data_IF_113132852354
#
_entry.id   IF_113132852354
#
_cell.length_a   1.000
_cell.length_b   1.000
_cell.length_c   1.000
_cell.angle_alpha   90.00
_cell.angle_beta   90.00
_cell.angle_gamma   90.00
#
_symmetry.space_group_name_H-M   'P 1'
#
loop_
_entity.id
_entity.type
_entity.pdbx_description
1 polymer ?
#
# COMPACT_ATOMS: atom_id res chain seq x y z
N UNK A 1 -12.83 5.61 32.92
CA UNK A 1 -13.48 4.44 31.38
C UNK A 1 -14.25 4.93 30.23
N UNK A 2 -13.76 5.43 29.38
CA UNK A 2 -14.01 6.12 28.11
C UNK A 2 -13.43 5.74 26.61
N UNK A 3 -13.89 4.48 26.19
CA UNK A 3 -13.56 4.00 25.15
C UNK A 3 -13.86 5.02 24.17
N UNK A 4 -12.81 5.63 23.51
CA UNK A 4 -12.52 6.67 22.30
C UNK A 4 -11.97 5.54 20.89
N UNK A 5 -13.06 4.68 20.56
CA UNK A 5 -12.88 3.70 19.83
C UNK A 5 -12.61 3.94 17.87
N UNK A 6 -11.61 3.52 17.32
CA UNK A 6 -11.82 3.17 15.75
C UNK A 6 -11.77 4.29 14.33
N UNK A 7 -10.39 5.01 14.78
CA UNK A 7 -10.47 5.92 13.09
C UNK A 7 -9.25 5.71 12.65
N UNK A 8 -8.44 6.14 13.97
CA UNK A 8 -7.00 6.24 14.19
C UNK A 8 -6.01 5.27 14.15
N UNK A 9 -5.69 4.44 13.51
CA UNK A 9 -4.46 3.09 13.39
C UNK A 9 -3.68 3.32 14.55
N UNK A 10 -4.20 2.91 15.54
CA UNK A 10 -3.48 2.87 16.66
C UNK A 10 -2.48 1.92 17.31
N UNK A 11 -1.35 2.06 16.47
CA UNK A 11 -0.02 1.26 16.47
C UNK A 11 0.95 1.47 17.67
N UNK A 12 1.08 1.03 18.60
CA UNK A 12 1.95 1.30 19.63
C UNK A 12 3.41 1.77 19.09
N UNK A 13 3.98 2.43 19.23
CA UNK A 13 5.35 3.49 19.51
C UNK A 13 6.42 2.50 18.58
N UNK A 14 6.61 1.00 18.83
CA UNK A 14 7.39 0.45 18.25
C UNK A 14 6.72 -0.24 17.11
N UNK A 15 5.34 -0.48 16.72
CA UNK A 15 5.13 -1.10 15.85
C UNK A 15 4.71 0.16 14.71
N UNK A 16 4.47 1.49 15.16
CA UNK A 16 4.45 2.55 14.33
C UNK A 16 5.94 2.54 13.45
N UNK A 17 7.22 2.53 13.97
CA UNK A 17 8.39 2.44 13.89
C UNK A 17 9.00 1.23 12.59
N UNK A 18 8.26 0.04 13.03
CA UNK A 18 8.36 -1.28 12.57
C UNK A 18 7.98 -0.74 10.92
N UNK A 19 6.44 -0.36 11.05
CA UNK A 19 6.12 -0.62 9.79
C UNK A 19 6.68 1.31 9.28
N UNK A 20 6.80 2.26 9.71
CA UNK A 20 7.56 2.45 8.83
C UNK A 20 8.38 2.48 8.44
N UNK A 21 9.55 1.32 9.17
CA UNK A 21 10.95 0.74 7.99
C UNK A 21 10.56 -0.14 7.11
N UNK A 22 9.36 -0.97 7.32
CA UNK A 22 8.74 -2.02 6.21
C UNK A 22 8.67 -0.73 5.08
N UNK A 23 7.53 -0.10 5.47
CA UNK A 23 7.17 0.94 4.28
C UNK A 23 7.88 1.48 3.35
N UNK A 24 9.46 2.02 4.22
CA UNK A 24 10.17 2.29 3.59
C UNK A 24 11.22 1.36 2.70
N UNK A 25 11.41 0.14 3.14
CA UNK A 25 11.90 -0.81 2.69
C UNK A 25 11.27 -0.87 1.27
N UNK A 26 9.81 -1.17 1.36
CA UNK A 26 8.96 -1.16 0.20
C UNK A 26 9.28 -0.12 -1.05
N UNK A 27 9.08 0.96 -0.44
CA UNK A 27 9.15 2.10 -1.52
C UNK A 27 10.26 2.25 -2.08
N UNK A 28 11.85 1.71 -1.31
CA UNK A 28 12.96 1.43 -1.97
C UNK A 28 13.11 0.34 -2.72
N UNK A 29 11.99 -0.38 -3.19
CA UNK A 29 11.88 -2.11 -3.83
C UNK A 29 11.04 -1.72 -4.92
N UNK A 30 10.44 -0.02 -5.06
CA UNK A 30 9.34 0.00 -5.75
C UNK A 30 10.55 0.52 -7.40
N UNK A 31 10.13 -0.87 -8.53
CA UNK A 31 11.02 -0.41 -9.95
C UNK A 31 10.62 0.48 -10.57
N UNK A 32 9.03 0.80 -10.60
CA UNK A 32 7.95 1.63 -11.42
C UNK A 32 6.70 1.55 -11.07
N UNK A 33 5.68 2.86 -11.12
CA UNK A 33 4.38 2.36 -11.11
C UNK A 33 3.89 3.22 -12.73
N UNK A 34 2.94 2.68 -13.08
CA UNK A 34 2.37 3.49 -14.10
C UNK A 34 1.03 3.58 -13.49
N UNK A 35 0.17 4.82 -14.41
CA UNK A 35 -1.74 4.89 -14.00
C UNK A 35 -2.07 4.11 -15.32
N UNK A 36 -3.21 3.30 -15.03
CA UNK A 36 -4.10 2.76 -16.12
C UNK A 36 -5.38 3.59 -16.17
N UNK A 37 -5.90 4.35 -15.28
CA UNK A 37 -6.72 5.62 -15.26
C UNK A 37 -6.44 6.57 -14.08
N UNK A 38 -7.58 7.49 -13.89
CA UNK A 38 -7.83 8.23 -12.21
C UNK A 38 -8.34 7.59 -11.17
N UNK A 39 -8.68 6.09 -11.36
CA UNK A 39 -9.24 5.26 -10.24
C UNK A 39 -8.15 4.18 -10.33
N UNK A 40 -7.10 3.56 -10.92
CA UNK A 40 -6.49 2.42 -11.08
C UNK A 40 -5.06 2.40 -11.59
N UNK A 41 -4.16 2.03 -10.21
CA UNK A 41 -2.51 2.46 -10.34
C UNK A 41 -1.80 1.06 -10.64
N UNK A 42 -0.95 0.63 -11.21
CA UNK A 42 -0.19 -0.55 -10.98
C UNK A 42 1.21 -0.36 -10.31
N UNK A 43 1.67 -1.02 -9.31
CA UNK A 43 2.73 -0.71 -9.12
C UNK A 43 4.27 -1.56 -9.54
N UNK A 44 4.82 -1.76 -9.58
CA UNK A 44 5.98 -3.03 -9.88
C UNK A 44 7.01 -3.00 -8.82
N UNK A 45 6.96 -3.92 -8.56
CA UNK A 45 8.04 -4.29 -7.57
C UNK A 45 9.21 -5.63 -7.72
N UNK A 46 10.11 -5.64 -7.35
CA UNK A 46 11.52 -6.61 -7.41
C UNK A 46 11.00 -7.67 -7.04
N UNK A 47 11.13 -9.11 -7.59
CA UNK A 47 10.63 -10.55 -7.38
C UNK A 47 10.63 -10.87 -5.93
N UNK A 48 11.80 -10.37 -5.38
CA UNK A 48 12.08 -11.09 -4.07
C UNK A 48 11.39 -10.25 -3.19
N UNK A 49 10.49 -9.29 -2.85
CA UNK A 49 9.27 -8.11 -2.56
C UNK A 49 7.97 -8.83 -2.33
N UNK A 50 8.02 -9.89 -2.89
CA UNK A 50 6.69 -10.28 -2.76
C UNK A 50 6.12 -10.33 -1.18
N UNK A 51 6.58 -10.99 -0.63
CA UNK A 51 6.30 -10.90 0.88
C UNK A 51 6.03 -9.75 1.57
N UNK A 52 7.11 -8.38 1.83
CA UNK A 52 6.76 -7.55 1.69
C UNK A 52 5.49 -6.53 1.28
N UNK A 53 5.22 -6.69 0.07
CA UNK A 53 3.79 -6.31 -0.73
C UNK A 53 2.91 -6.94 -0.55
N UNK A 54 3.36 -8.50 -0.01
CA UNK A 54 1.69 -9.04 0.66
C UNK A 54 1.52 -8.45 2.35
N UNK A 55 2.32 -8.20 2.63
CA UNK A 55 2.25 -7.96 4.42
C UNK A 55 1.52 -6.82 4.25
N UNK A 56 2.32 -5.23 3.73
CA UNK A 56 1.78 -3.98 2.77
C UNK A 56 0.33 -3.90 2.99
N UNK A 57 -0.37 -4.91 1.56
CA UNK A 57 -1.82 -4.99 1.08
C UNK A 57 -2.39 -5.70 2.59
N UNK A 58 -1.74 -6.23 3.57
CA UNK A 58 -2.69 -6.96 4.52
C UNK A 58 -2.91 -6.28 5.31
N UNK A 59 -1.82 -5.16 5.75
CA UNK A 59 -2.27 -3.90 6.64
C UNK A 59 -3.01 -3.00 6.20
N UNK A 60 -2.43 -2.79 4.84
CA UNK A 60 -3.90 -1.49 4.37
C UNK A 60 -4.89 -1.26 4.09
N UNK A 61 -5.15 -3.19 3.61
CA UNK A 61 -6.72 -3.49 3.90
C UNK A 61 -7.56 -3.37 5.07
N UNK A 62 -6.73 -3.27 6.06
CA UNK A 62 -7.43 -3.02 7.10
C UNK A 62 -7.42 -1.57 7.58
N UNK A 63 -6.24 -0.26 7.02
CA UNK A 63 -6.55 1.26 7.75
C UNK A 63 -7.33 1.37 6.15
N UNK A 64 -7.60 1.11 5.35
CA UNK A 64 -7.65 1.61 4.11
C UNK A 64 -8.88 0.66 3.28
N UNK A 65 -9.30 -0.53 4.04
CA UNK A 65 -10.20 -1.63 3.62
C UNK A 65 -11.68 -0.65 2.44
N UNK A 66 -11.82 0.26 1.58
CA UNK A 66 -12.32 0.67 0.46
C UNK A 66 -11.66 0.47 -0.82
N UNK A 67 -10.26 0.54 -1.14
CA UNK A 67 -9.38 -0.21 -2.37
C UNK A 67 -9.54 -0.98 -1.66
N UNK A 68 -9.03 -1.79 -3.33
CA UNK A 68 -9.00 -3.00 -4.16
C UNK A 68 -7.75 -3.14 -4.08
N UNK A 69 -6.88 -4.13 -3.89
CA UNK A 69 -5.75 -4.55 -4.33
C UNK A 69 -5.64 -6.28 -4.93
N UNK A 70 -4.96 -5.76 -6.10
CA UNK A 70 -4.51 -7.46 -6.18
C UNK A 70 -3.23 -7.67 -6.73
N UNK A 71 -2.94 -8.16 -6.10
CA UNK A 71 -0.89 -8.70 -5.78
C UNK A 71 -0.35 -9.99 -7.15
N UNK A 72 0.15 -9.57 -8.15
CA UNK A 72 0.41 -10.74 -8.98
C UNK A 72 1.72 -11.00 -8.83
N UNK A 73 1.85 -12.29 -8.87
CA UNK A 73 3.33 -12.59 -8.78
C UNK A 73 3.82 -12.99 -10.35
N UNK A 74 4.78 -12.59 -11.13
CA UNK A 74 5.02 -12.43 -12.34
C UNK A 74 6.23 -13.83 -13.11
N UNK A 75 6.59 -14.08 -11.77
CA UNK A 75 8.28 -14.57 -11.41
C UNK A 75 8.89 -13.65 -11.58
N UNK A 76 9.52 -12.93 -12.73
CA UNK A 76 10.38 -11.70 -12.81
C UNK A 76 9.88 -10.36 -12.20
N UNK A 77 8.51 -10.07 -11.57
CA UNK A 77 8.07 -9.07 -10.93
C UNK A 77 7.15 -8.99 -10.19
N UNK A 78 6.61 -8.89 -8.71
CA UNK A 78 5.92 -8.56 -8.48
C UNK A 78 5.10 -7.13 -8.69
N UNK A 79 3.26 -7.61 -9.05
CA UNK A 79 2.85 -6.69 -9.40
C UNK A 79 1.36 -6.11 -8.53
N UNK A 80 1.31 -4.73 -7.90
CA UNK A 80 0.68 -4.07 -6.89
C UNK A 80 -0.51 -3.49 -8.05
N UNK A 81 -1.86 -4.32 -8.45
CA UNK A 81 -3.01 -3.13 -8.96
C UNK A 81 -3.70 -2.70 -7.61
N UNK A 82 -4.18 -1.43 -7.60
CA UNK A 82 -4.44 -0.62 -6.65
C UNK A 82 -5.70 0.07 -7.25
N UNK A 83 -6.95 -0.32 -6.93
CA UNK A 83 -8.00 0.26 -7.78
C UNK A 83 -8.90 0.71 -6.12
N UNK A 84 -9.36 2.02 -7.05
CA UNK A 84 -9.95 3.35 -6.03
C UNK A 84 -11.55 2.77 -6.25
N UNK A 85 -12.37 2.79 -5.23
CA UNK A 85 -14.00 3.55 -5.64
C UNK A 85 -13.61 4.86 -6.17
N UNK A 86 -15.03 5.13 -6.58
CA UNK A 86 -15.25 6.41 -7.39
C UNK A 86 -15.57 7.61 -5.93
N UNK A 87 -15.06 8.51 -5.84
CA UNK A 87 -14.50 9.60 -5.24
C UNK A 87 -13.41 8.97 -4.17
N UNK A 88 -12.66 8.21 -4.53
CA UNK A 88 -11.25 8.23 -3.69
C UNK A 88 -10.16 8.58 -4.41
N UNK A 89 -10.18 9.13 -5.63
CA UNK A 89 -9.21 9.32 -6.56
C UNK A 89 -7.66 9.95 -5.90
N UNK A 90 -8.22 11.17 -4.94
CA UNK A 90 -7.60 11.50 -4.14
C UNK A 90 -6.93 10.95 -3.43
N UNK A 91 -7.33 9.92 -2.60
CA UNK A 91 -6.24 9.11 -1.89
C UNK A 91 -5.31 7.77 -2.59
N UNK A 92 -6.00 7.81 -3.69
CA UNK A 92 -4.68 6.92 -4.44
C UNK A 92 -3.82 7.34 -5.30
N UNK A 93 -3.87 8.71 -5.47
CA UNK A 93 -3.04 9.34 -5.58
C UNK A 93 -2.06 10.07 -4.62
N UNK A 94 -2.65 10.18 -2.87
CA UNK A 94 -2.03 10.48 -2.07
C UNK A 94 -0.83 8.91 -1.58
N UNK A 95 -1.55 7.73 -2.34
CA UNK A 95 -0.88 6.46 -1.96
C UNK A 95 0.30 6.24 -2.88
N UNK A 96 -0.07 6.36 -4.01
CA UNK A 96 1.35 6.50 -5.04
C UNK A 96 2.20 7.23 -5.18
N UNK A 97 2.29 8.74 -4.79
CA UNK A 97 2.73 9.42 -4.13
C UNK A 97 4.03 9.14 -3.31
N UNK A 98 3.23 8.77 -2.44
CA UNK A 98 4.26 8.15 -1.36
C UNK A 98 5.41 7.19 -1.43
N UNK A 99 4.84 6.51 -2.82
CA UNK A 99 6.16 5.26 -3.44
C UNK A 99 6.87 6.49 -4.34
N UNK A 100 6.88 7.29 -4.99
CA UNK A 100 7.46 8.45 -6.18
C UNK A 100 8.02 9.02 -5.07
N UNK A 101 8.09 9.48 -4.08
CA UNK A 101 9.13 10.58 -3.43
C UNK A 101 10.43 10.49 -2.87
#
# INVERSE_FOLDING_TARGET
>A
MSNDEAFTCQLSEQDARRREEADRALVAELARYEWEDDRHAVLTFAPSSEHLVREFVREESSCCSFFDFDVRDTGDAVRLRVSAPHGAERMLQALVGAFGS
#
